data_IF_304730427369
#
_entry.id   IF_304730427369
#
_cell.length_a   1.000
_cell.length_b   1.000
_cell.length_c   1.000
_cell.angle_alpha   90.00
_cell.angle_beta   90.00
_cell.angle_gamma   90.00
#
_symmetry.space_group_name_H-M   'P 1'
#
loop_
_entity.id
_entity.type
_entity.pdbx_description
1 polymer ?
#
# COMPACT_ATOMS: atom_id res chain seq x y z
N UNK A 1 -6.80 -51.59 -22.09
CA UNK A 1 -7.58 -51.37 -20.38
C UNK A 1 -7.97 -49.90 -19.97
N UNK A 2 -8.63 -48.69 -20.65
CA UNK A 2 -8.49 -47.53 -20.34
C UNK A 2 -9.66 -46.87 -19.22
N UNK A 3 -8.99 -46.75 -18.35
CA UNK A 3 -10.04 -46.03 -17.03
C UNK A 3 -9.92 -44.65 -17.38
N UNK A 4 -11.44 -43.76 -18.00
CA UNK A 4 -11.28 -42.76 -17.61
C UNK A 4 -11.89 -42.02 -16.59
N UNK A 5 -10.92 -40.75 -16.01
CA UNK A 5 -11.26 -39.94 -15.03
C UNK A 5 -12.53 -39.16 -15.66
N UNK A 6 -13.37 -39.79 -14.71
CA UNK A 6 -14.92 -38.40 -15.05
C UNK A 6 -14.91 -37.23 -14.17
N UNK A 7 -13.51 -36.22 -14.85
CA UNK A 7 -14.58 -35.06 -13.89
C UNK A 7 -15.92 -34.54 -13.51
N UNK A 8 -16.03 -34.31 -12.11
CA UNK A 8 -17.32 -33.58 -11.82
C UNK A 8 -17.07 -32.57 -12.02
N UNK A 9 -18.68 -32.17 -12.60
CA UNK A 9 -18.71 -30.16 -12.41
C UNK A 9 -19.62 -30.50 -11.42
N UNK A 10 -18.66 -29.54 -10.22
CA UNK A 10 -20.19 -29.00 -9.30
C UNK A 10 -20.70 -27.59 -9.90
N UNK A 11 -22.02 -28.09 -9.38
CA UNK A 11 -22.73 -26.95 -9.46
C UNK A 11 -23.08 -26.12 -9.08
N UNK A 12 -22.17 -25.20 -9.45
CA UNK A 12 -22.62 -23.50 -8.66
C UNK A 12 -24.01 -22.81 -8.39
N UNK A 13 -24.65 -23.36 -7.50
CA UNK A 13 -26.64 -22.73 -6.89
C UNK A 13 -26.29 -23.13 -5.53
N UNK A 14 -25.34 -22.46 -4.55
CA UNK A 14 -25.44 -21.86 -3.10
C UNK A 14 -25.30 -20.30 -2.99
N UNK A 15 -26.32 -19.58 -2.56
CA UNK A 15 -26.49 -18.29 -1.83
C UNK A 15 -25.09 -18.27 -0.93
N UNK A 16 -24.04 -17.49 -0.91
CA UNK A 16 -23.22 -17.25 0.04
C UNK A 16 -23.55 -16.30 0.71
N UNK A 17 -24.15 -16.36 2.49
CA UNK A 17 -24.58 -15.75 2.98
C UNK A 17 -23.48 -14.48 3.58
N UNK A 18 -23.77 -13.62 3.20
CA UNK A 18 -22.38 -12.43 3.56
C UNK A 18 -22.89 -11.98 4.96
N UNK A 19 -21.92 -13.23 5.69
CA UNK A 19 -22.06 -12.88 7.20
C UNK A 19 -20.28 -13.06 7.62
N UNK A 20 -19.92 -12.15 7.83
CA UNK A 20 -18.28 -12.41 8.25
C UNK A 20 -17.28 -13.03 7.57
N UNK A 21 -16.55 -12.41 6.74
CA UNK A 21 -15.48 -12.63 6.49
C UNK A 21 -14.59 -12.71 7.21
N UNK A 22 -14.12 -13.89 8.44
CA UNK A 22 -13.16 -14.32 9.81
C UNK A 22 -11.75 -14.42 8.70
N UNK A 23 -11.15 -13.31 8.39
CA UNK A 23 -9.61 -13.39 7.65
C UNK A 23 -8.81 -14.56 9.06
N UNK A 24 -8.75 -15.50 7.93
CA UNK A 24 -7.82 -16.34 9.59
C UNK A 24 -6.23 -16.06 8.85
N UNK A 25 -6.20 -15.07 10.56
CA UNK A 25 -4.62 -14.43 10.63
C UNK A 25 -3.78 -15.59 10.54
N UNK A 26 -2.28 -15.39 9.71
CA UNK A 26 -1.34 -16.13 9.76
C UNK A 26 -1.03 -15.84 11.09
N UNK A 27 -0.40 -16.49 11.96
CA UNK A 27 0.09 -16.12 13.34
C UNK A 27 1.42 -15.70 13.68
N UNK A 28 2.02 -15.85 12.59
CA UNK A 28 3.45 -15.16 12.53
C UNK A 28 2.93 -13.51 11.65
N UNK A 29 3.67 -12.61 12.22
CA UNK A 29 3.42 -11.21 11.46
C UNK A 29 4.54 -11.39 10.48
N UNK A 30 3.89 -10.31 9.19
CA UNK A 30 5.01 -10.23 8.73
C UNK A 30 6.25 -9.52 9.15
N UNK A 31 5.75 -8.69 9.89
CA UNK A 31 6.43 -7.43 10.05
C UNK A 31 5.67 -6.87 11.61
N UNK A 32 7.04 -6.20 12.55
CA UNK A 32 6.25 -5.74 13.84
C UNK A 32 7.48 -4.25 14.40
N UNK A 33 6.52 -3.38 14.41
CA UNK A 33 7.25 -2.01 14.65
C UNK A 33 7.27 -2.09 16.11
N UNK A 34 7.99 -2.27 16.95
CA UNK A 34 8.70 -2.04 18.36
C UNK A 34 8.35 -0.66 19.08
N UNK A 35 8.13 -0.30 20.14
CA UNK A 35 7.97 1.12 20.67
C UNK A 35 7.31 1.96 20.25
N UNK A 36 5.89 1.53 19.42
CA UNK A 36 4.97 2.75 19.00
C UNK A 36 4.22 3.28 20.16
N UNK A 37 4.25 4.63 20.09
CA UNK A 37 3.13 5.66 20.73
C UNK A 37 2.09 6.07 20.16
N UNK A 38 1.18 6.17 20.78
CA UNK A 38 0.54 7.20 20.10
C UNK A 38 0.44 8.59 20.29
N UNK A 39 0.04 9.19 19.24
CA UNK A 39 -0.06 10.77 18.94
C UNK A 39 -1.43 11.50 18.13
N UNK A 40 -2.12 12.75 18.27
CA UNK A 40 -2.48 13.76 18.10
C UNK A 40 -2.03 14.03 16.88
N UNK A 41 -2.39 14.61 15.57
CA UNK A 41 -1.20 15.57 14.76
C UNK A 41 -2.33 16.81 14.95
N UNK A 42 -1.53 17.88 15.28
CA UNK A 42 -1.84 19.33 15.74
C UNK A 42 -1.85 20.16 14.72
N UNK A 43 -0.81 19.97 14.12
CA UNK A 43 -0.37 21.24 13.01
C UNK A 43 0.36 20.19 12.00
N UNK A 44 0.31 20.67 10.77
CA UNK A 44 1.07 19.87 9.68
C UNK A 44 1.20 21.23 8.32
N UNK A 45 2.16 21.95 7.87
CA UNK A 45 3.43 21.41 8.64
C UNK A 45 3.32 22.47 9.66
N UNK A 46 4.79 21.85 10.35
CA UNK A 46 4.77 22.05 11.35
C UNK A 46 4.82 23.77 11.81
N UNK A 47 4.90 24.28 12.68
CA UNK A 47 4.97 25.54 13.39
C UNK A 47 6.68 26.11 13.10
N UNK A 48 7.19 24.63 13.43
CA UNK A 48 8.89 25.24 13.14
C UNK A 48 9.53 24.63 12.25
N UNK A 49 9.11 23.62 11.55
CA UNK A 49 9.67 22.84 10.07
C UNK A 49 9.09 22.95 8.87
N UNK A 50 9.00 23.69 8.48
CA UNK A 50 8.15 24.09 7.41
C UNK A 50 8.08 23.30 6.19
N UNK A 51 8.01 22.11 6.19
CA UNK A 51 8.36 21.11 5.29
C UNK A 51 6.59 20.27 5.32
N UNK A 52 6.00 19.73 4.27
CA UNK A 52 4.79 18.60 4.95
C UNK A 52 4.90 17.85 5.45
N UNK A 53 6.04 17.11 5.11
CA UNK A 53 7.03 16.07 5.97
C UNK A 53 7.02 16.17 7.26
N UNK A 54 6.78 17.22 8.57
CA UNK A 54 7.00 17.39 9.80
C UNK A 54 5.74 17.66 10.18
N UNK A 55 5.21 17.23 11.42
CA UNK A 55 4.14 17.92 11.93
C UNK A 55 4.28 18.32 13.80
N UNK A 56 3.67 18.94 13.97
CA UNK A 56 3.78 19.13 15.37
C UNK A 56 2.71 18.26 16.09
N UNK A 57 3.27 16.71 17.00
CA UNK A 57 2.15 16.09 17.77
C UNK A 57 2.43 15.94 18.70
N UNK A 58 0.89 16.04 19.28
CA UNK A 58 0.87 15.90 21.25
C UNK A 58 0.58 14.26 21.39
N UNK A 59 1.80 13.55 22.56
CA UNK A 59 1.59 12.48 22.39
C UNK A 59 0.46 11.83 23.68
N UNK A 60 -0.22 11.00 22.71
CA UNK A 60 -1.12 10.55 23.92
C UNK A 60 -1.76 11.42 24.89
N UNK A 61 -2.85 11.56 25.82
CA UNK A 61 -3.13 12.23 26.45
C UNK A 61 -2.58 13.16 27.11
N UNK A 62 -1.61 13.59 27.07
CA UNK A 62 -0.26 14.56 27.63
C UNK A 62 -0.34 16.23 26.61
N UNK A 63 0.41 16.80 27.70
CA UNK A 63 0.23 17.99 26.79
C UNK A 63 1.61 18.39 26.28
N UNK A 64 2.21 16.75 26.37
CA UNK A 64 3.68 17.17 25.23
C UNK A 64 3.87 17.05 24.15
N UNK A 65 4.26 18.18 23.31
CA UNK A 65 4.25 18.24 22.00
C UNK A 65 5.39 17.96 21.61
N UNK A 66 5.62 17.58 20.40
CA UNK A 66 6.92 16.99 19.41
C UNK A 66 7.00 16.77 18.15
N UNK A 67 7.99 16.66 17.56
CA UNK A 67 8.14 16.86 16.15
C UNK A 67 8.17 15.35 15.78
N UNK A 68 7.16 14.86 14.70
CA UNK A 68 6.83 13.40 13.95
C UNK A 68 7.51 13.90 12.50
N UNK A 69 8.08 13.42 12.22
CA UNK A 69 8.13 12.87 10.35
C UNK A 69 7.47 11.44 9.82
N UNK A 70 6.31 12.50 9.09
CA UNK A 70 5.38 12.27 8.39
C UNK A 70 6.22 11.68 6.91
N UNK A 71 6.11 10.42 6.31
CA UNK A 71 7.03 10.24 5.07
C UNK A 71 6.01 10.38 3.51
N UNK A 72 4.77 10.48 4.10
CA UNK A 72 3.63 10.38 2.49
C UNK A 72 3.10 11.74 2.74
N UNK A 73 2.94 12.27 1.11
CA UNK A 73 2.18 13.00 0.41
C UNK A 73 1.00 12.78 0.18
N UNK A 74 0.93 11.63 0.25
CA UNK A 74 -0.09 10.58 -0.55
C UNK A 74 -0.94 10.25 0.21
N UNK A 75 -1.39 10.44 1.76
CA UNK A 75 -1.51 9.89 2.88
C UNK A 75 -3.22 11.00 3.18
N UNK A 76 -3.86 11.27 2.50
CA UNK A 76 -5.38 12.16 2.12
C UNK A 76 -5.77 11.82 3.76
N UNK A 77 -5.89 13.01 4.37
CA UNK A 77 -6.69 12.94 5.67
C UNK A 77 -6.06 11.35 7.04
N UNK A 78 -4.93 10.74 6.61
CA UNK A 78 -4.68 10.28 7.36
C UNK A 78 -3.44 10.46 8.18
N UNK A 79 -3.10 11.77 7.69
CA UNK A 79 -1.54 12.50 8.93
C UNK A 79 -2.22 14.09 8.70
N UNK A 80 -3.33 13.86 8.41
CA UNK A 80 -3.61 15.42 8.67
C UNK A 80 -4.00 16.04 9.91
N UNK A 81 -4.16 17.40 10.15
CA UNK A 81 -4.47 17.55 11.61
C UNK A 81 -5.84 17.11 11.66
N UNK A 82 -5.86 16.85 13.26
CA UNK A 82 -7.16 15.75 14.15
C UNK A 82 -6.57 14.38 13.96
N UNK A 83 -5.77 13.92 12.92
CA UNK A 83 -5.25 12.29 12.74
C UNK A 83 -4.96 11.98 14.04
N UNK A 84 -4.70 10.61 14.69
CA UNK A 84 -5.04 9.55 15.94
C UNK A 84 -3.47 8.88 14.92
N UNK A 85 -2.53 9.12 14.79
CA UNK A 85 -0.96 7.97 14.70
C UNK A 85 -0.52 7.51 15.94
N UNK A 86 -0.04 6.38 14.98
CA UNK A 86 1.29 5.49 15.88
C UNK A 86 2.44 6.17 15.21
N UNK A 87 3.77 6.52 16.49
CA UNK A 87 5.05 6.65 15.96
C UNK A 87 6.21 5.86 16.41
N UNK A 88 6.50 5.78 16.26
CA UNK A 88 8.12 5.28 17.16
C UNK A 88 9.44 6.27 16.87
N UNK A 89 10.08 6.59 18.38
CA UNK A 89 11.26 7.06 18.42
C UNK A 89 12.28 6.74 17.12
N UNK A 90 12.75 8.22 17.18
CA UNK A 90 13.92 7.88 15.90
C UNK A 90 15.02 8.21 17.12
N UNK A 91 15.91 7.39 16.36
CA UNK A 91 17.46 6.86 17.30
C UNK A 91 18.30 8.02 17.05
N UNK A 92 18.54 8.56 18.58
CA UNK A 92 19.51 9.21 19.21
C UNK A 92 20.57 9.55 17.68
N UNK A 93 20.90 10.76 17.18
CA UNK A 93 21.86 11.03 15.97
C UNK A 93 23.39 10.08 16.96
N UNK A 94 24.49 9.60 16.22
CA UNK A 94 25.65 9.54 16.79
C UNK A 94 26.38 10.17 17.19
N UNK A 95 26.40 11.21 16.43
CA UNK A 95 27.33 12.89 16.60
C UNK A 95 26.09 13.95 16.75
N UNK A 96 26.21 14.68 18.25
CA UNK A 96 25.17 15.39 18.26
C UNK A 96 25.04 16.88 17.13
N UNK A 97 24.22 17.57 16.55
CA UNK A 97 23.92 18.57 15.95
C UNK A 97 23.02 19.53 16.35
N UNK A 98 23.29 20.62 16.13
CA UNK A 98 22.63 21.25 16.48
C UNK A 98 20.99 22.00 15.74
N UNK A 99 20.94 20.79 14.87
CA UNK A 99 19.69 21.05 14.03
C UNK A 99 18.55 20.59 15.33
N UNK A 100 17.31 21.38 14.61
CA UNK A 100 15.75 20.96 15.16
C UNK A 100 15.53 19.71 14.01
N UNK A 101 15.72 18.37 14.91
CA UNK A 101 15.31 17.33 14.50
C UNK A 101 13.80 15.85 14.67
N UNK A 102 12.71 16.04 14.26
CA UNK A 102 11.84 15.14 14.11
C UNK A 102 12.45 14.12 15.48
N UNK A 103 11.71 13.26 16.66
CA UNK A 103 12.07 12.92 17.59
C UNK A 103 11.57 11.82 17.58
N UNK A 104 10.64 11.36 16.47
CA UNK A 104 9.82 10.69 16.14
C UNK A 104 9.44 10.45 14.89
N UNK A 105 8.96 9.20 14.22
CA UNK A 105 8.78 8.79 12.79
C UNK A 105 7.42 8.42 13.01
N UNK A 106 6.30 8.77 12.29
CA UNK A 106 4.88 8.39 12.21
C UNK A 106 5.23 6.78 11.08
N UNK A 107 4.10 5.81 11.31
CA UNK A 107 4.20 4.71 10.82
C UNK A 107 3.00 4.22 10.44
N UNK A 108 1.75 4.45 11.49
CA UNK A 108 0.64 4.21 11.39
C UNK A 108 -0.76 5.11 11.77
N UNK A 109 -1.33 4.88 11.15
CA UNK A 109 -3.25 5.90 11.03
C UNK A 109 -3.84 5.36 11.87
N UNK A 110 -4.56 5.67 12.52
CA UNK A 110 -6.14 5.02 13.31
C UNK A 110 -6.99 6.03 12.84
N UNK A 111 -7.73 4.87 12.08
CA UNK A 111 -9.06 5.83 11.47
C UNK A 111 -10.18 4.85 12.68
N UNK A 112 -10.99 6.14 13.51
CA UNK A 112 -12.30 5.60 14.13
C UNK A 112 -13.18 6.20 12.98
N UNK A 113 -14.46 4.52 12.84
CA UNK A 113 -15.61 4.85 12.19
C UNK A 113 -16.45 4.17 12.65
N UNK A 114 -17.57 4.30 13.00
CA UNK A 114 -18.72 3.72 13.99
C UNK A 114 -18.03 3.04 15.05
N UNK A 115 -18.42 2.09 15.11
CA UNK A 115 -17.70 0.81 16.62
C UNK A 115 -16.61 0.75 15.95
N UNK A 116 -15.57 0.63 15.07
CA UNK A 116 -14.97 0.55 14.61
C UNK A 116 -13.37 0.83 14.59
N UNK A 117 -12.01 0.36 14.90
CA UNK A 117 -11.01 1.35 14.65
C UNK A 117 -10.05 0.32 13.96
N UNK A 118 -9.85 1.31 12.96
CA UNK A 118 -8.98 0.72 11.57
C UNK A 118 -7.52 0.94 11.85
N UNK A 119 -6.39 -0.01 11.73
CA UNK A 119 -5.08 0.97 11.67
C UNK A 119 -4.58 0.72 10.45
N UNK A 120 -4.00 1.46 10.03
CA UNK A 120 -3.50 1.65 8.67
C UNK A 120 -1.69 2.19 8.47
N UNK A 121 -1.04 1.13 7.49
CA UNK A 121 0.26 1.66 7.26
C UNK A 121 0.38 2.71 6.46
N UNK A 122 0.87 3.60 6.78
CA UNK A 122 1.26 5.14 6.23
C UNK A 122 2.60 5.74 6.00
N UNK A 123 3.57 5.02 5.89
CA UNK A 123 4.81 4.90 5.91
C UNK A 123 5.07 4.03 4.56
N UNK A 124 5.80 4.66 3.59
CA UNK A 124 5.72 4.04 2.50
C UNK A 124 6.61 2.80 2.29
N UNK A 125 7.87 2.73 3.10
CA UNK A 125 8.71 2.07 2.69
C UNK A 125 8.12 0.72 3.66
N UNK A 126 7.36 0.82 4.39
CA UNK A 126 6.61 -0.88 5.17
C UNK A 126 6.02 -1.30 3.88
N UNK A 127 5.81 -0.55 3.03
CA UNK A 127 5.13 -1.95 1.75
C UNK A 127 6.41 -2.50 1.14
N UNK A 128 7.75 -2.17 0.62
CA UNK A 128 8.78 -2.61 0.36
C UNK A 128 9.25 -4.22 1.65
N UNK A 129 9.32 -3.62 2.77
CA UNK A 129 9.80 -4.15 3.60
C UNK A 129 8.41 -5.53 4.27
N UNK A 130 7.22 -5.34 4.20
CA UNK A 130 6.01 -6.88 4.10
C UNK A 130 6.35 -7.49 2.85
N UNK A 131 6.59 -6.50 1.28
CA UNK A 131 6.67 -7.62 0.21
C UNK A 131 7.78 -8.41 0.50
N UNK A 132 8.96 -8.12 1.06
CA UNK A 132 10.14 -9.20 1.37
C UNK A 132 9.58 -10.35 2.32
N UNK A 133 9.11 -9.38 3.17
CA UNK A 133 8.46 -10.72 4.35
C UNK A 133 7.77 -11.80 3.79
N UNK A 134 6.64 -11.05 2.92
CA UNK A 134 5.55 -11.98 1.96
C UNK A 134 6.32 -12.82 1.26
N UNK A 135 7.55 -12.47 0.78
CA UNK A 135 8.48 -13.04 -0.19
C UNK A 135 9.04 -14.41 0.30
N UNK A 136 9.62 -14.34 1.03
CA UNK A 136 10.88 -14.98 2.31
C UNK A 136 9.82 -16.00 3.17
N UNK A 137 8.42 -15.88 3.08
CA UNK A 137 7.48 -16.37 3.97
C UNK A 137 6.31 -17.30 2.95
N UNK A 138 6.19 -17.30 1.79
CA UNK A 138 5.97 -18.06 0.50
C UNK A 138 4.97 -17.48 0.79
N UNK A 139 4.11 -16.45 1.32
CA UNK A 139 2.60 -16.10 0.76
C UNK A 139 2.33 -15.61 -0.18
N UNK A 140 3.18 -14.80 -1.40
CA UNK A 140 2.71 -14.59 -2.79
C UNK A 140 2.69 -15.62 -3.67
N UNK A 141 1.05 -15.88 -3.57
CA UNK A 141 0.65 -17.16 -4.42
C UNK A 141 1.34 -17.03 -5.58
N UNK A 142 1.29 -16.08 -6.53
CA UNK A 142 1.89 -16.15 -7.71
C UNK A 142 3.38 -15.93 -7.61
N UNK A 143 4.36 -16.13 -6.71
CA UNK A 143 5.10 -15.77 -6.91
C UNK A 143 6.04 -17.00 -5.68
N UNK A 144 5.37 -17.74 -5.17
CA UNK A 144 5.69 -19.48 -3.91
C UNK A 144 7.07 -19.77 -4.93
N UNK A 145 8.40 -20.04 -3.75
CA UNK A 145 9.35 -20.75 -4.09
C UNK A 145 10.27 -20.03 -5.15
N UNK A 146 10.71 -18.82 -4.59
CA UNK A 146 11.47 -17.69 -5.30
C UNK A 146 12.20 -18.47 -5.19
N UNK A 147 13.30 -18.63 -6.68
CA UNK A 147 14.88 -19.18 -6.02
C UNK A 147 16.09 -18.18 -5.64
N UNK A 148 15.66 -16.82 -6.06
CA UNK A 148 16.20 -15.90 -5.55
C UNK A 148 15.88 -14.55 -5.93
N UNK A 149 15.95 -13.88 -5.09
CA UNK A 149 16.18 -12.28 -5.24
C UNK A 149 16.85 -11.35 -4.95
N UNK A 150 16.86 -9.80 -5.39
CA UNK A 150 17.41 -8.87 -4.34
C UNK A 150 16.60 -7.61 -4.69
N UNK A 151 16.71 -7.18 -3.77
CA UNK A 151 15.92 -5.61 -3.49
C UNK A 151 17.02 -4.31 -4.71
N UNK A 152 16.36 -3.30 -5.39
CA UNK A 152 16.61 -2.36 -5.35
C UNK A 152 17.90 -2.64 -7.04
N UNK A 153 17.19 -3.16 -7.49
CA UNK A 153 17.17 -3.38 -8.75
C UNK A 153 17.77 -2.18 -9.83
N UNK A 154 18.42 -1.80 -10.20
CA UNK A 154 18.82 -0.90 -11.56
C UNK A 154 18.46 -1.55 -12.81
N UNK A 155 17.56 -0.99 -13.67
CA UNK A 155 17.83 -1.63 -15.11
C UNK A 155 17.56 -0.30 -15.64
N UNK A 156 18.57 -0.32 -17.05
CA UNK A 156 18.90 0.54 -18.12
C UNK A 156 19.08 -0.19 -19.46
N UNK A 157 18.02 0.53 -20.08
CA UNK A 157 17.69 0.22 -21.66
C UNK A 157 18.09 1.62 -22.34
N UNK A 158 18.70 1.96 -23.24
CA UNK A 158 18.98 3.37 -23.93
C UNK A 158 18.01 3.93 -24.16
N UNK A 159 16.94 5.15 -23.82
CA UNK A 159 15.92 5.47 -24.66
C UNK A 159 14.51 5.05 -24.15
N UNK A 160 14.47 4.17 -23.00
CA UNK A 160 13.24 3.27 -22.82
C UNK A 160 13.30 3.02 -21.68
N UNK A 161 14.01 2.84 -20.86
CA UNK A 161 14.04 2.27 -19.04
C UNK A 161 15.72 2.78 -19.56
N UNK A 162 14.82 3.79 -17.56
CA UNK A 162 16.07 4.10 -16.64
C UNK A 162 15.45 4.35 -14.70
N UNK A 163 15.03 3.06 -14.65
CA UNK A 163 14.26 3.16 -13.04
C UNK A 163 15.18 1.98 -12.63
N UNK A 164 14.95 2.44 -10.95
CA UNK A 164 15.56 1.43 -10.04
C UNK A 164 13.88 1.12 -9.51
N UNK A 165 14.09 -0.85 -9.66
CA UNK A 165 12.82 -1.37 -9.11
C UNK A 165 13.09 -2.12 -8.04
N UNK A 166 11.98 -2.39 -7.16
CA UNK A 166 11.82 -2.78 -5.76
C UNK A 166 12.58 -4.22 -5.25
N UNK A 167 12.00 -4.77 -6.52
CA UNK A 167 12.69 -6.30 -6.47
C UNK A 167 12.94 -6.85 -7.90
N UNK A 168 13.95 -7.61 -7.97
CA UNK A 168 14.17 -8.90 -9.39
C UNK A 168 14.81 -10.03 -8.68
N UNK A 169 14.78 -11.04 -9.82
CA UNK A 169 14.96 -12.29 -8.99
C UNK A 169 14.38 -13.15 -10.02
N UNK A 170 14.48 -14.46 -9.83
CA UNK A 170 14.74 -15.95 -10.35
C UNK A 170 13.26 -16.26 -9.62
N UNK A 171 11.99 -16.92 -10.56
CA UNK A 171 10.68 -17.82 -9.84
C UNK A 171 11.61 -19.06 -9.41
N UNK A 172 10.41 -19.95 -9.22
CA UNK A 172 10.23 -21.40 -9.14
C UNK A 172 10.50 -22.14 -10.44
N UNK A 173 9.94 -21.58 -11.84
CA UNK A 173 10.67 -22.40 -12.58
C UNK A 173 11.69 -21.53 -13.23
N UNK A 174 12.46 -20.68 -13.00
CA UNK A 174 13.82 -20.30 -13.69
C UNK A 174 13.47 -19.06 -14.00
N UNK A 175 12.08 -18.49 -14.56
CA UNK A 175 11.95 -17.44 -15.19
C UNK A 175 12.32 -16.05 -14.21
N UNK A 176 12.65 -14.97 -14.94
CA UNK A 176 13.28 -13.68 -14.76
C UNK A 176 12.03 -13.31 -14.26
N UNK A 177 11.92 -12.60 -12.93
CA UNK A 177 10.70 -11.56 -12.45
C UNK A 177 11.65 -9.73 -11.69
N UNK A 178 10.72 -9.26 -12.20
CA UNK A 178 11.19 -7.63 -12.15
C UNK A 178 9.97 -7.14 -11.22
N UNK A 179 9.97 -6.71 -10.03
CA UNK A 179 8.34 -6.17 -9.58
C UNK A 179 8.67 -4.76 -9.20
N UNK A 180 7.94 -3.71 -8.91
CA UNK A 180 7.32 -2.89 -8.30
C UNK A 180 6.13 -2.65 -6.98
N UNK A 181 6.79 -1.99 -5.95
CA UNK A 181 5.65 -1.98 -5.20
C UNK A 181 5.46 -0.81 -4.64
N UNK A 182 4.08 -0.67 -4.50
CA UNK A 182 3.51 0.67 -4.23
C UNK A 182 2.45 0.20 -2.77
N UNK A 183 2.87 1.91 -2.20
CA UNK A 183 2.12 1.48 -0.71
C UNK A 183 0.29 2.36 -0.71
N UNK A 184 -0.62 1.57 -0.83
CA UNK A 184 -1.47 1.78 -0.78
C UNK A 184 -2.79 1.85 0.64
N UNK A 185 -2.40 2.76 1.32
CA UNK A 185 -3.16 3.20 2.50
C UNK A 185 -4.38 4.02 2.16
N UNK A 186 -4.81 4.16 0.77
CA UNK A 186 -5.96 5.00 0.60
C UNK A 186 -7.36 4.03 0.63
N UNK A 187 -8.61 4.47 0.89
CA UNK A 187 -9.40 3.63 0.78
C UNK A 187 -10.71 4.55 1.00
N UNK A 188 -11.70 4.50 0.36
CA UNK A 188 -13.17 4.86 0.56
C UNK A 188 -14.34 4.38 0.01
N UNK A 189 -15.57 4.33 0.47
CA UNK A 189 -16.34 3.81 -0.68
C UNK A 189 -16.73 4.17 -1.72
N UNK A 190 -16.02 5.52 -1.96
CA UNK A 190 -15.87 5.60 -3.83
C UNK A 190 -14.80 6.26 -3.76
N UNK A 191 -14.19 6.09 -4.84
CA UNK A 191 -13.48 6.79 -5.39
C UNK A 191 -13.24 7.90 -6.10
N UNK A 192 -13.24 8.93 -5.42
CA UNK A 192 -14.10 10.46 -6.17
C UNK A 192 -13.14 11.17 -5.94
N UNK A 193 -12.96 12.85 -5.95
CA UNK A 193 -12.06 13.73 -5.48
C UNK A 193 -12.78 14.38 -4.03
N UNK A 194 -12.20 14.65 -3.21
CA UNK A 194 -12.58 15.35 -1.76
C UNK A 194 -13.98 16.63 -1.90
N UNK A 195 -13.80 16.81 -2.85
CA UNK A 195 -14.92 17.96 -3.19
C UNK A 195 -16.29 17.21 -3.51
N UNK A 196 -16.14 16.22 -4.56
CA UNK A 196 -17.36 15.53 -4.84
C UNK A 196 -17.72 14.47 -3.39
N UNK A 197 -16.94 14.06 -2.40
CA UNK A 197 -17.24 13.75 -1.49
C UNK A 197 -18.09 14.66 -0.40
N UNK A 198 -17.84 15.75 -0.33
CA UNK A 198 -18.59 16.63 0.70
C UNK A 198 -19.86 16.40 0.56
N UNK A 199 -20.89 15.98 1.17
CA UNK A 199 -22.00 15.94 1.78
C UNK A 199 -22.52 14.42 1.78
N UNK A 200 -22.08 13.89 0.95
CA UNK A 200 -22.39 12.45 0.80
C UNK A 200 -22.30 11.91 2.04
N UNK A 201 -23.28 10.76 2.48
CA UNK A 201 -23.90 9.58 3.33
C UNK A 201 -23.82 8.41 3.36
N UNK A 202 -22.72 7.67 4.17
CA UNK A 202 -22.73 6.58 3.21
C UNK A 202 -22.94 5.67 4.79
N UNK A 203 -23.28 6.08 5.58
CA UNK A 203 -24.33 4.86 6.86
C UNK A 203 -24.80 3.47 7.17
N UNK A 204 -25.58 3.76 5.52
CA UNK A 204 -26.26 2.48 5.08
C UNK A 204 -24.90 1.33 4.32
N UNK A 205 -23.76 2.00 4.25
CA UNK A 205 -22.90 0.93 3.50
C UNK A 205 -21.64 0.14 4.47
N UNK A 206 -21.85 -1.50 4.37
CA UNK A 206 -20.89 -2.22 5.26
C UNK A 206 -19.35 -1.01 5.14
N UNK A 207 -18.75 -1.38 6.47
CA UNK A 207 -17.58 -0.82 7.18
C UNK A 207 -16.50 -1.75 6.14
N UNK A 208 -16.82 -2.83 5.40
CA UNK A 208 -15.52 -3.56 4.92
C UNK A 208 -16.04 -3.33 3.16
N UNK A 209 -16.70 -2.63 2.76
CA UNK A 209 -17.51 -2.12 1.70
C UNK A 209 -16.41 -1.20 0.56
N UNK A 210 -15.43 -0.49 1.32
CA UNK A 210 -14.47 0.11 0.68
C UNK A 210 -13.92 0.18 -0.65
N UNK A 211 -13.52 1.05 -1.66
CA UNK A 211 -12.44 0.10 -2.73
C UNK A 211 -11.22 1.25 -2.71
N UNK A 212 -9.94 0.48 -2.17
CA UNK A 212 -8.65 0.83 -2.40
C UNK A 212 -8.16 1.43 -3.43
N UNK A 213 -7.66 2.49 -3.59
CA UNK A 213 -7.16 2.84 -4.82
C UNK A 213 -6.09 3.49 -4.94
N UNK A 214 -4.96 3.90 -5.42
CA UNK A 214 -4.01 4.57 -6.19
C UNK A 214 -3.53 4.89 -7.46
N UNK A 215 -2.97 6.14 -7.25
CA UNK A 215 -2.55 7.00 -6.50
C UNK A 215 -3.72 8.15 -5.89
N UNK A 216 -3.49 8.82 -5.30
CA UNK A 216 -4.08 9.90 -4.69
C UNK A 216 -3.15 10.47 -3.85
N UNK A 217 -3.19 12.63 -3.74
CA UNK A 217 -2.01 13.49 -3.54
C UNK A 217 -2.53 14.50 -3.89
N UNK A 218 -1.71 15.37 -3.43
CA UNK A 218 -1.29 16.93 -4.17
C UNK A 218 -0.77 16.85 -5.87
N UNK A 219 -1.79 17.95 -6.16
CA UNK A 219 -1.51 18.62 -7.69
C UNK A 219 -1.47 19.87 -7.71
N UNK A 220 -0.44 20.54 -8.90
CA UNK A 220 -0.69 21.88 -8.80
C UNK A 220 -1.68 22.16 -9.93
N UNK A 221 -1.88 21.42 -10.96
CA UNK A 221 -3.22 21.59 -11.46
C UNK A 221 -3.78 20.32 -11.47
N UNK A 222 -5.26 20.27 -11.68
CA UNK A 222 -6.09 19.42 -11.72
C UNK A 222 -5.90 18.00 -13.16
N UNK A 223 -5.22 18.40 -14.06
CA UNK A 223 -4.97 17.84 -15.41
C UNK A 223 -3.43 17.17 -14.80
N UNK A 224 -2.57 17.82 -13.97
CA UNK A 224 -1.03 17.12 -14.04
C UNK A 224 -1.48 15.49 -13.46
N UNK A 225 -0.34 14.62 -13.51
CA UNK A 225 -0.55 13.53 -13.14
C UNK A 225 -0.46 13.42 -11.72
N UNK A 226 -0.87 12.45 -10.71
CA UNK A 226 -0.85 12.66 -9.25
C UNK A 226 0.59 11.93 -8.37
N UNK A 227 1.20 11.04 -9.64
CA UNK A 227 2.73 10.24 -9.26
C UNK A 227 3.64 9.89 -10.76
N UNK A 228 4.17 11.07 -11.58
CA UNK A 228 5.05 10.91 -12.40
C UNK A 228 5.65 9.71 -12.13
N UNK A 229 6.20 9.38 -10.87
CA UNK A 229 7.07 8.54 -10.94
C UNK A 229 6.39 6.71 -11.15
N UNK A 230 5.34 6.77 -10.33
CA UNK A 230 4.09 5.66 -10.51
C UNK A 230 3.90 5.49 -11.98
N UNK A 231 3.59 6.57 -12.83
CA UNK A 231 3.50 6.48 -13.93
C UNK A 231 4.22 6.08 -14.87
N UNK A 232 5.44 6.90 -14.91
CA UNK A 232 6.86 6.09 -15.48
C UNK A 232 7.22 4.65 -14.95
N UNK A 233 7.32 4.39 -13.80
CA UNK A 233 7.25 3.09 -13.58
C UNK A 233 6.61 1.70 -14.14
N UNK A 234 5.04 2.06 -14.68
CA UNK A 234 4.28 1.29 -15.18
C UNK A 234 4.39 1.02 -16.48
N UNK A 235 4.82 2.13 -17.09
CA UNK A 235 4.76 2.52 -18.43
C UNK A 235 6.18 1.50 -18.87
N UNK A 236 7.21 1.49 -17.88
CA UNK A 236 8.55 0.90 -17.56
C UNK A 236 8.46 -0.85 -17.98
N UNK A 237 7.54 -1.28 -16.71
CA UNK A 237 7.35 -2.91 -16.91
C UNK A 237 6.66 -3.00 -18.24
N UNK A 238 6.12 -2.07 -18.56
CA UNK A 238 4.86 -2.36 -20.11
C UNK A 238 5.89 -2.71 -21.22
N UNK A 239 6.79 -1.85 -21.25
CA UNK A 239 7.82 -1.84 -22.30
C UNK A 239 8.68 -3.25 -22.28
N UNK A 240 9.26 -3.30 -20.96
CA UNK A 240 10.06 -4.31 -20.59
C UNK A 240 9.20 -5.62 -20.99
N UNK A 241 7.78 -5.99 -20.65
CA UNK A 241 7.31 -6.94 -21.05
C UNK A 241 6.65 -7.10 -22.47
N UNK A 242 6.89 -6.46 -22.94
CA UNK A 242 6.58 -6.43 -24.20
C UNK A 242 7.71 -7.00 -25.31
N UNK A 243 9.00 -6.35 -24.90
CA UNK A 243 10.15 -7.12 -25.54
C UNK A 243 11.12 -8.11 -25.05
N UNK A 244 10.19 -8.88 -23.95
CA UNK A 244 11.32 -9.91 -23.19
C UNK A 244 10.24 -10.93 -22.28
N UNK A 245 10.99 -12.35 -22.20
CA UNK A 245 10.41 -12.70 -21.35
C UNK A 245 10.36 -12.67 -19.89
N UNK A 246 10.58 -11.74 -19.68
CA UNK A 246 10.91 -11.19 -17.97
C UNK A 246 9.39 -11.24 -17.75
N UNK A 247 8.70 -11.92 -16.51
CA UNK A 247 7.65 -11.36 -15.67
C UNK A 247 7.72 -10.05 -15.09
N UNK A 248 6.94 -9.30 -15.31
CA UNK A 248 6.97 -7.90 -15.41
C UNK A 248 5.49 -7.69 -13.88
N UNK A 249 6.22 -7.59 -13.04
CA UNK A 249 5.01 -7.46 -11.67
C UNK A 249 4.37 -5.96 -10.89
N UNK A 250 3.40 -5.67 -10.95
CA UNK A 250 2.95 -4.44 -10.00
C UNK A 250 2.58 -4.90 -8.60
N UNK A 251 3.29 -4.16 -7.67
CA UNK A 251 2.48 -4.99 -6.74
C UNK A 251 1.97 -3.70 -5.46
N UNK A 252 0.50 -4.17 -5.44
CA UNK A 252 0.03 -2.84 -4.78
C UNK A 252 -0.49 -3.63 -3.32
N UNK A 253 0.62 -3.08 -1.90
CA UNK A 253 0.39 -3.30 -0.74
C UNK A 253 -0.37 -2.64 -0.15
N UNK A 254 -1.78 -3.55 -0.10
CA UNK A 254 -2.59 -2.48 0.69
C UNK A 254 -2.84 -2.58 1.94
N UNK A 255 -2.57 -1.36 2.86
CA UNK A 255 -2.39 -1.38 4.24
C UNK A 255 -3.16 -0.88 5.00
N UNK A 256 -5.08 -2.28 4.77
CA UNK A 256 -6.10 -1.82 5.40
C UNK A 256 -6.98 -3.14 4.96
N UNK A 257 -7.84 -3.34 6.00
CA UNK A 257 -9.00 -4.60 5.76
C UNK A 257 -10.18 -3.54 5.42
N UNK A 258 -10.26 -2.77 5.44
CA UNK A 258 -11.90 -2.66 5.58
C UNK A 258 -12.70 -2.04 3.82
N UNK A 259 -11.81 -2.75 2.88
CA UNK A 259 -11.97 -3.26 1.60
C UNK A 259 -12.20 -4.07 0.94
N UNK A 260 -13.13 -4.11 0.13
CA UNK A 260 -13.44 -5.73 -1.00
C UNK A 260 -12.94 -5.75 -2.60
N UNK A 261 -12.22 -4.23 -2.73
CA UNK A 261 -11.67 -4.31 -4.09
C UNK A 261 -10.39 -3.14 -4.03
N UNK A 262 -9.81 -3.43 -5.14
CA UNK A 262 -8.98 -2.27 -6.16
C UNK A 262 -8.79 -1.78 -6.79
N UNK A 263 -8.80 -0.48 -6.98
CA UNK A 263 -8.63 -0.11 -8.36
C UNK A 263 -7.46 1.70 -8.39
N UNK A 264 -6.96 0.92 -9.86
CA UNK A 264 -6.42 2.83 -10.02
C UNK A 264 -6.92 3.80 -10.22
N UNK A 265 -6.60 4.78 -9.42
CA UNK A 265 -7.84 5.78 -8.90
C UNK A 265 -7.97 6.09 -10.35
N UNK A 266 -9.31 6.58 -10.48
CA UNK A 266 -10.20 7.68 -11.20
C UNK A 266 -9.47 8.94 -11.16
N UNK A 267 -9.13 9.83 -10.12
CA UNK A 267 -8.73 11.03 -9.87
C UNK A 267 -7.32 11.01 -10.62
N UNK A 268 -6.39 10.05 -11.13
CA UNK A 268 -5.37 9.81 -12.08
C UNK A 268 -5.78 8.96 -13.50
N UNK A 269 -6.76 9.67 -14.28
CA UNK A 269 -6.93 8.93 -15.07
C UNK A 269 -5.26 8.33 -16.55
N UNK A 270 -4.31 9.11 -16.53
CA UNK A 270 -3.51 8.77 -17.39
C UNK A 270 -2.96 7.56 -16.73
N UNK A 271 -2.68 7.51 -14.99
CA UNK A 271 -2.18 6.27 -13.96
C UNK A 271 -3.27 5.23 -14.85
N UNK A 272 -4.35 5.53 -14.43
CA UNK A 272 -5.39 4.29 -14.86
C UNK A 272 -5.14 3.66 -16.09
N UNK A 273 -5.76 4.30 -17.62
CA UNK A 273 -5.11 4.40 -18.39
C UNK A 273 -3.75 3.50 -18.96
N UNK A 274 -2.77 4.09 -18.10
CA UNK A 274 -1.36 3.15 -18.40
C UNK A 274 -1.27 1.59 -17.49
N UNK A 275 -2.10 1.84 -16.53
CA UNK A 275 -2.30 0.14 -15.77
C UNK A 275 -3.23 -0.54 -16.69
N UNK A 276 -4.49 0.03 -17.52
CA UNK A 276 -4.67 -0.99 -17.89
C UNK A 276 -4.29 -1.36 -19.13
N UNK A 277 -3.25 -0.69 -20.17
CA UNK A 277 -2.72 -1.19 -21.27
C UNK A 277 -1.09 -1.91 -20.56
N UNK A 278 -0.90 -2.18 -19.36
CA UNK A 278 0.25 -2.93 -18.87
C UNK A 278 -0.27 -4.32 -18.59
N UNK A 279 -1.79 -4.14 -18.23
CA UNK A 279 -2.30 -5.75 -17.91
C UNK A 279 -2.66 -6.38 -19.43
N UNK A 280 -3.25 -5.63 -20.30
CA UNK A 280 -2.98 -5.70 -21.66
C UNK A 280 -1.74 -6.73 -22.38
N UNK A 281 -0.88 -5.75 -22.16
CA UNK A 281 0.61 -6.57 -22.10
C UNK A 281 1.08 -7.32 -21.64
N UNK A 282 0.58 -8.09 -20.35
CA UNK A 282 0.76 -9.43 -19.66
C UNK A 282 1.69 -8.79 -18.39
N UNK A 283 1.86 -7.54 -18.12
CA UNK A 283 2.29 -7.46 -16.47
C UNK A 283 1.57 -7.54 -15.61
N UNK A 284 1.49 -8.42 -14.69
CA UNK A 284 0.69 -9.03 -13.45
C UNK A 284 0.58 -8.14 -12.79
N UNK A 285 -0.71 -8.11 -11.69
CA UNK A 285 -0.89 -7.02 -10.71
C UNK A 285 -0.97 -8.03 -9.74
N UNK A 286 -0.23 -7.83 -8.43
CA UNK A 286 -0.80 -8.47 -6.95
C UNK A 286 -0.94 -7.18 -5.99
N UNK A 287 -2.13 -7.42 -5.48
CA UNK A 287 -2.65 -7.08 -4.77
C UNK A 287 -2.97 -7.59 -3.11
N UNK A 288 -1.86 -7.35 -2.64
CA UNK A 288 -1.68 -7.68 -1.32
C UNK A 288 -2.49 -7.08 0.18
N UNK A 289 -3.10 -7.83 1.16
CA UNK A 289 -4.00 -7.16 1.83
C UNK A 289 -2.90 -7.28 3.18
N UNK A 290 -2.85 -6.27 3.59
CA UNK A 290 -2.20 -6.61 5.17
C UNK A 290 -3.13 -5.84 5.99
N UNK A 291 -2.92 -6.53 7.57
CA UNK A 291 -3.97 -5.89 8.60
C UNK A 291 -2.92 -5.63 9.32
N UNK A 292 -3.04 -4.51 10.08
CA UNK A 292 -2.55 -3.86 10.98
C UNK A 292 -2.86 -4.27 12.57
N UNK A 293 -2.30 -3.82 13.47
CA UNK A 293 -2.89 -3.99 14.89
C UNK A 293 -2.26 -3.23 15.68
N UNK A 294 -2.94 -2.07 16.97
CA UNK A 294 -2.33 -1.18 17.53
C UNK A 294 -0.99 -1.86 17.77
N UNK A 295 -0.65 -2.83 18.47
CA UNK A 295 0.73 -3.03 18.90
C UNK A 295 1.95 -2.81 17.75
N UNK A 296 1.68 -2.55 16.55
CA UNK A 296 2.69 -2.49 15.45
C UNK A 296 2.80 -4.25 14.93
N UNK A 297 2.39 -4.66 14.99
CA UNK A 297 1.96 -5.81 14.26
C UNK A 297 1.61 -6.18 13.05
N UNK A 298 1.97 -6.33 11.90
CA UNK A 298 1.88 -6.53 10.40
C UNK A 298 1.69 -8.13 10.03
N UNK A 299 0.11 -8.04 9.60
CA UNK A 299 -0.20 -9.79 9.58
C UNK A 299 -0.77 -9.84 7.68
N UNK A 300 -0.11 -10.98 7.17
CA UNK A 300 -1.03 -11.00 6.07
C UNK A 300 -2.17 -11.68 5.81
N UNK A 301 -2.56 -10.69 5.13
CA UNK A 301 -4.31 -11.37 4.64
C UNK A 301 -4.44 -12.36 3.28
N UNK A 302 -4.58 -11.63 2.28
CA UNK A 302 -4.57 -12.22 1.24
C UNK A 302 -3.61 -11.50 -0.27
N UNK A 303 -3.34 -11.69 -1.14
CA UNK A 303 -2.83 -11.02 -2.72
C UNK A 303 -3.16 -11.22 -3.46
N UNK A 304 -4.74 -11.67 -3.47
CA UNK A 304 -6.06 -11.51 -4.95
C UNK A 304 -7.03 -10.82 -4.69
N UNK A 305 -6.95 -9.87 -3.91
CA UNK A 305 -7.80 -8.45 -3.76
C UNK A 305 -8.18 -8.54 -4.98
N UNK A 306 -9.52 -8.38 -5.41
CA UNK A 306 -10.36 -8.05 -7.04
C UNK A 306 -10.13 -6.57 -7.28
N UNK A 307 -9.48 -6.69 -8.37
CA UNK A 307 -8.73 -5.26 -9.06
C UNK A 307 -9.93 -5.21 -10.35
N UNK A 308 -10.40 -4.05 -9.96
CA UNK A 308 -11.33 -3.04 -11.30
C UNK A 308 -10.21 -2.20 -12.09
N UNK A 309 -10.49 -2.35 -13.18
CA UNK A 309 -9.41 -1.77 -14.65
C UNK A 309 -10.45 -1.18 -15.31
#
# INVERSE_FOLDING_TARGET
MERGVKCKVLNLSKLINYSRINYTMHATPLLKIEGLVEGLIIKRPSKIIKTPYVADIRIGDTDIETLGHTASLGCCGLADVGATVLMAPVPKPRKPTNQIACKYKVYLSMIRERDASIVVGIHPKLAEDLTEAALKNNHLTRLLGVQRYKRETAIYVEGKVDSRFDFSGIDCNGVPFIMEVKNVPLADYEDITAKDRKGKCYDDRPLNSKVAYFPDGYRKKSTDTVSPRALKHIRELTLIKRESKTRCIMCYVIQRTDVDRFQPSIIDPEYRAAVKEAVEAGVEIITMVVQWTADGSAHFVRDDLPVMI
#
